data_IF_403912828060
#
_entry.id   IF_403912828060
#
_cell.length_a   1.000
_cell.length_b   1.000
_cell.length_c   1.000
_cell.angle_alpha   90.00
_cell.angle_beta   90.00
_cell.angle_gamma   90.00
#
_symmetry.space_group_name_H-M   'P 1'
#
loop_
_entity.id
_entity.type
_entity.pdbx_description
1 polymer ?
#
# COMPACT_ATOMS: atom_id res chain seq x y z
N UNK A 1 -51.63 -29.10 2.47
CA UNK A 1 -50.97 -27.83 2.66
C UNK A 1 -49.88 -27.61 3.26
N UNK A 2 -49.62 -28.24 4.02
CA UNK A 2 -48.09 -27.82 4.83
C UNK A 2 -46.67 -27.90 4.33
N UNK A 3 -47.19 -29.25 3.49
CA UNK A 3 -45.70 -29.99 3.05
C UNK A 3 -45.20 -28.69 2.08
N UNK A 4 -46.28 -28.23 1.05
CA UNK A 4 -45.48 -27.29 -0.03
C UNK A 4 -44.97 -26.00 0.99
N UNK A 5 -45.72 -25.25 1.76
CA UNK A 5 -45.15 -23.86 2.47
C UNK A 5 -43.96 -24.37 3.35
N UNK A 6 -43.39 -25.30 3.74
CA UNK A 6 -42.40 -26.08 4.43
C UNK A 6 -41.32 -26.20 3.18
N UNK A 7 -41.83 -26.63 1.58
CA UNK A 7 -40.55 -26.81 0.61
C UNK A 7 -40.22 -25.81 0.31
N UNK A 8 -41.55 -24.55 0.14
CA UNK A 8 -41.29 -22.57 -0.24
C UNK A 8 -40.00 -22.93 0.95
N UNK A 9 -40.19 -22.84 1.92
CA UNK A 9 -39.24 -21.77 3.05
C UNK A 9 -38.29 -22.30 2.75
N UNK A 10 -38.12 -23.96 2.53
CA UNK A 10 -36.47 -24.39 2.52
C UNK A 10 -35.75 -23.77 1.14
N UNK A 11 -36.53 -24.23 -0.17
CA UNK A 11 -36.04 -23.60 -1.03
C UNK A 11 -35.31 -22.02 -1.11
N UNK A 12 -36.46 -20.97 -0.23
CA UNK A 12 -35.89 -19.62 0.16
C UNK A 12 -34.87 -19.22 0.90
N UNK A 13 -34.94 -20.38 2.48
CA UNK A 13 -33.47 -20.49 2.88
C UNK A 13 -31.92 -20.59 1.88
N UNK A 14 -31.95 -21.57 0.97
CA UNK A 14 -31.17 -21.56 0.01
C UNK A 14 -30.56 -20.89 -0.42
N UNK A 15 -31.67 -19.94 -1.15
CA UNK A 15 -31.43 -18.86 -1.93
C UNK A 15 -30.30 -17.70 -1.08
N UNK A 16 -30.81 -17.43 0.10
CA UNK A 16 -30.07 -16.38 1.23
C UNK A 16 -28.60 -16.71 1.23
N UNK A 17 -28.15 -17.70 1.37
CA UNK A 17 -26.93 -18.80 1.63
C UNK A 17 -26.08 -18.43 0.50
N UNK A 18 -26.37 -18.46 -1.10
CA UNK A 18 -25.21 -18.24 -2.18
C UNK A 18 -25.00 -17.05 -2.78
N UNK A 19 -25.57 -15.86 -2.11
CA UNK A 19 -24.90 -14.70 -2.41
C UNK A 19 -23.55 -14.23 -0.94
N UNK A 20 -22.58 -14.79 -1.05
CA UNK A 20 -21.37 -14.58 -0.75
C UNK A 20 -21.04 -13.82 -1.18
N UNK A 21 -20.11 -13.01 -1.61
CA UNK A 21 -19.30 -12.02 -2.30
C UNK A 21 -18.00 -12.63 -2.20
N UNK A 22 -17.95 -13.67 -2.95
CA UNK A 22 -16.76 -14.32 -3.56
C UNK A 22 -15.98 -12.78 -4.34
N UNK A 23 -14.82 -12.53 -4.25
CA UNK A 23 -14.18 -11.58 -4.46
C UNK A 23 -13.32 -12.88 -5.46
N UNK A 24 -13.57 -12.90 -6.79
CA UNK A 24 -13.27 -13.78 -7.66
C UNK A 24 -12.13 -13.22 -8.68
N UNK A 25 -11.82 -11.94 -8.79
CA UNK A 25 -11.25 -10.76 -9.11
C UNK A 25 -9.83 -10.89 -8.50
N UNK A 26 -8.88 -10.34 -9.26
CA UNK A 26 -7.53 -9.48 -8.07
C UNK A 26 -8.02 -8.55 -8.17
N UNK A 27 -7.58 -8.10 -6.48
CA UNK A 27 -7.74 -6.28 -6.33
C UNK A 27 -6.32 -5.97 -6.69
N UNK A 28 -6.23 -4.40 -6.78
CA UNK A 28 -5.18 -3.93 -6.75
C UNK A 28 -5.55 -2.38 -6.24
N UNK A 29 -4.96 -2.06 -4.91
CA UNK A 29 -4.71 -0.98 -4.13
C UNK A 29 -3.72 -0.30 -4.06
N UNK A 30 -3.82 0.41 -3.12
CA UNK A 30 -2.59 1.42 -2.40
C UNK A 30 -2.06 0.77 -0.88
N UNK A 31 -0.86 0.63 -0.43
CA UNK A 31 -0.46 -0.28 0.44
C UNK A 31 -1.31 1.28 1.87
N UNK A 32 -1.94 1.02 2.65
CA UNK A 32 -1.89 1.98 4.30
C UNK A 32 -0.37 2.22 4.84
N UNK A 33 0.16 3.03 4.52
CA UNK A 33 1.30 3.72 5.13
C UNK A 33 0.78 4.43 6.22
N UNK A 34 1.73 3.69 7.69
CA UNK A 34 1.49 4.68 8.75
C UNK A 34 2.64 5.80 9.43
N UNK A 35 3.74 5.82 8.64
CA UNK A 35 4.73 5.66 9.05
C UNK A 35 5.98 5.82 7.56
N UNK A 36 6.28 6.96 7.67
CA UNK A 36 7.78 6.95 7.00
C UNK A 36 8.91 7.44 8.05
N UNK A 37 10.26 7.08 7.69
CA UNK A 37 11.52 7.38 8.07
C UNK A 37 12.07 8.06 6.90
N UNK A 38 12.95 8.90 7.04
CA UNK A 38 14.17 9.19 5.82
C UNK A 38 15.39 9.25 6.40
N UNK A 39 16.26 8.58 5.89
CA UNK A 39 17.85 8.00 6.34
C UNK A 39 18.50 9.14 5.14
N UNK A 40 19.27 9.49 5.30
CA UNK A 40 20.61 10.41 4.98
C UNK A 40 21.78 9.52 5.45
N UNK A 41 22.63 9.50 4.28
CA UNK A 41 23.64 8.41 4.51
C UNK A 41 24.95 9.56 3.89
N UNK A 42 25.54 9.40 5.15
CA UNK A 42 26.85 9.83 5.19
C UNK A 42 27.97 9.92 4.12
N UNK A 43 27.68 10.01 2.39
CA UNK A 43 28.51 9.81 0.89
C UNK A 43 27.80 10.81 0.74
N UNK A 44 28.93 10.61 -0.57
CA UNK A 44 29.44 12.21 -1.30
C UNK A 44 29.29 11.29 -2.92
N UNK A 45 28.42 11.20 -3.98
CA UNK A 45 27.11 12.32 -3.53
C UNK A 45 26.46 11.41 -2.16
N UNK A 46 25.29 12.37 -1.46
CA UNK A 46 24.68 11.93 -0.91
C UNK A 46 23.86 10.88 -1.08
N UNK A 47 23.14 10.25 -0.74
CA UNK A 47 22.36 9.06 -0.51
C UNK A 47 21.06 9.46 0.56
N UNK A 48 19.67 8.89 -0.16
CA UNK A 48 18.60 8.93 0.82
C UNK A 48 17.48 8.08 0.64
N UNK A 49 17.59 7.32 1.89
CA UNK A 49 16.54 6.08 1.60
C UNK A 49 15.40 6.42 2.22
N UNK A 50 14.28 6.75 1.67
CA UNK A 50 13.24 6.64 2.92
C UNK A 50 12.63 4.92 3.47
N UNK A 51 12.54 5.17 4.36
CA UNK A 51 11.63 4.14 5.07
C UNK A 51 10.30 3.77 5.16
N UNK A 52 9.38 3.24 4.56
CA UNK A 52 7.71 3.22 4.51
C UNK A 52 7.43 2.13 5.52
N UNK A 53 6.37 2.12 6.24
CA UNK A 53 5.87 1.35 7.07
C UNK A 53 4.75 1.14 7.48
N UNK A 54 3.78 0.07 6.95
CA UNK A 54 2.78 0.15 7.48
C UNK A 54 1.78 -1.04 7.64
N UNK A 55 0.71 -1.30 7.20
CA UNK A 55 -0.10 -2.34 7.65
C UNK A 55 -0.78 -2.93 6.25
N UNK A 56 -0.59 -4.27 5.95
CA UNK A 56 -1.70 -4.76 4.76
C UNK A 56 -2.90 -5.29 5.55
N UNK A 57 -4.14 -5.08 4.76
CA UNK A 57 -5.02 -5.59 4.88
C UNK A 57 -5.16 -7.15 5.80
N UNK A 58 -4.80 -7.97 4.98
CA UNK A 58 -4.16 -9.26 5.42
C UNK A 58 -2.87 -9.26 4.90
N UNK A 59 -2.54 -11.07 5.16
CA UNK A 59 -1.52 -11.59 4.94
C UNK A 59 -1.16 -12.24 3.66
N UNK A 60 -2.50 -12.40 2.55
CA UNK A 60 -2.59 -12.70 1.23
C UNK A 60 -2.25 -11.80 0.20
N UNK A 61 -2.02 -10.36 0.63
CA UNK A 61 -2.09 -8.54 0.16
C UNK A 61 -0.77 -9.11 0.16
N UNK A 62 0.03 -8.16 -0.89
CA UNK A 62 1.42 -8.06 -1.54
C UNK A 62 1.59 -6.97 -1.98
N UNK A 63 3.08 -6.18 -1.43
CA UNK A 63 3.41 -5.19 -2.80
C UNK A 63 3.92 -5.78 -3.76
N UNK A 64 3.13 -4.98 -4.75
CA UNK A 64 3.23 -5.31 -6.22
C UNK A 64 4.22 -4.15 -6.82
N UNK A 65 4.21 -3.02 -6.58
CA UNK A 65 5.05 -2.24 -7.03
C UNK A 65 5.09 -0.82 -6.34
N UNK A 66 6.29 -0.31 -6.55
CA UNK A 66 6.81 1.07 -5.69
C UNK A 66 7.37 1.54 -7.18
N UNK A 67 6.30 2.82 -6.87
CA UNK A 67 6.87 3.77 -8.46
C UNK A 67 7.25 5.83 -7.46
N UNK A 68 8.29 6.30 -7.90
CA UNK A 68 8.90 7.47 -7.83
C UNK A 68 8.34 8.16 -8.65
N UNK A 69 7.90 8.95 -8.61
CA UNK A 69 7.81 10.82 -9.15
C UNK A 69 8.16 11.51 -8.56
N UNK A 70 9.60 12.77 -9.44
CA UNK A 70 9.20 13.78 -8.60
C UNK A 70 8.70 14.88 -9.31
N UNK A 71 7.94 16.14 -8.60
CA UNK A 71 7.11 17.51 -9.23
C UNK A 71 7.94 18.41 -7.99
N UNK A 72 8.98 19.14 -8.99
CA UNK A 72 9.90 20.11 -8.34
C UNK A 72 10.24 19.96 -7.28
N UNK A 73 10.25 20.08 -5.82
CA UNK A 73 11.11 19.70 -4.76
C UNK A 73 9.95 18.70 -3.62
N UNK A 74 9.24 17.92 -4.68
CA UNK A 74 8.30 16.69 -3.72
C UNK A 74 8.81 15.39 -4.54
N UNK A 75 9.13 14.85 -4.06
CA UNK A 75 8.51 13.26 -4.18
C UNK A 75 7.76 12.12 -4.21
N UNK A 76 6.99 12.17 -5.10
CA UNK A 76 5.68 10.93 -4.84
C UNK A 76 5.93 9.72 -4.94
N UNK A 77 6.03 9.12 -3.86
CA UNK A 77 5.96 7.38 -4.33
C UNK A 77 4.57 6.90 -3.55
N UNK A 78 4.14 6.02 -4.61
CA UNK A 78 3.20 5.45 -4.57
C UNK A 78 3.79 3.78 -4.56
N UNK A 79 2.95 3.41 -3.07
CA UNK A 79 3.05 2.08 -3.08
C UNK A 79 2.09 1.20 -3.35
N UNK A 80 1.69 0.45 -4.42
CA UNK A 80 0.55 -0.46 -4.99
C UNK A 80 0.73 -1.79 -3.94
N UNK A 81 -0.51 -2.61 -4.06
CA UNK A 81 -0.79 -3.47 -3.15
C UNK A 81 -1.79 -4.49 -4.81
N UNK A 82 -0.87 -5.77 -4.28
CA UNK A 82 -2.10 -6.73 -5.09
C UNK A 82 -2.58 -8.00 -4.16
N UNK A 83 -3.81 -8.13 -4.94
CA UNK A 83 -4.63 -8.96 -3.79
C UNK A 83 -4.86 -10.51 -4.76
N UNK A 84 -4.32 -11.43 -5.07
CA UNK A 84 -5.37 -12.82 -5.59
C UNK A 84 -6.62 -12.95 -5.13
N UNK A 85 -7.34 -13.29 -6.18
CA UNK A 85 -8.86 -13.75 -5.39
C UNK A 85 -8.63 -15.13 -4.53
N UNK A 86 -9.24 -15.33 -3.61
CA UNK A 86 -9.68 -16.38 -2.69
C UNK A 86 -9.67 -15.90 -1.26
N UNK A 87 -9.98 -17.12 -0.20
CA UNK A 87 -9.95 -16.99 1.07
C UNK A 87 -8.39 -16.50 1.51
N UNK A 88 -8.42 -15.86 2.52
CA UNK A 88 -7.54 -15.47 3.72
C UNK A 88 -7.50 -15.35 4.85
N UNK A 89 -6.45 -15.45 5.69
CA UNK A 89 -7.12 -15.17 6.69
C UNK A 89 -7.13 -13.34 7.53
N UNK A 90 -8.12 -13.00 8.46
CA UNK A 90 -8.53 -11.78 8.19
C UNK A 90 -7.67 -10.71 9.68
N UNK A 91 -6.74 -10.96 9.29
CA UNK A 91 -5.14 -9.99 9.94
C UNK A 91 -4.32 -8.94 9.27
N UNK A 92 -3.90 -8.13 10.18
CA UNK A 92 -3.05 -7.28 9.33
C UNK A 92 -1.89 -7.98 9.60
N UNK A 93 -1.36 -7.64 8.45
CA UNK A 93 0.14 -7.66 8.18
C UNK A 93 1.24 -7.01 7.85
N UNK A 94 1.98 -6.44 8.99
CA UNK A 94 2.89 -5.45 8.36
C UNK A 94 3.82 -5.62 7.48
N UNK A 95 4.07 -4.31 7.02
CA UNK A 95 5.26 -4.22 5.95
C UNK A 95 6.68 -2.79 6.27
N UNK A 96 7.42 -3.09 5.74
CA UNK A 96 8.87 -2.38 5.27
C UNK A 96 9.23 -2.50 4.01
N UNK A 97 8.94 -0.86 3.19
CA UNK A 97 9.96 -0.67 2.20
C UNK A 97 11.16 0.37 2.63
N UNK A 98 12.25 -0.38 1.85
CA UNK A 98 13.26 0.72 2.10
C UNK A 98 13.24 1.38 0.02
N UNK A 99 13.07 2.72 0.19
CA UNK A 99 12.96 2.94 -1.22
C UNK A 99 14.33 4.10 -1.34
N UNK A 100 14.97 4.08 -1.99
CA UNK A 100 16.04 4.94 -2.64
C UNK A 100 15.57 6.17 -3.48
N UNK A 101 15.60 7.20 -2.94
CA UNK A 101 15.75 8.17 -3.83
C UNK A 101 16.46 9.21 -4.92
N UNK A 102 15.83 9.23 -5.69
CA UNK A 102 16.64 10.12 -7.13
C UNK A 102 17.18 11.68 -6.54
N UNK A 103 18.57 11.24 -5.85
CA UNK A 103 18.84 12.62 -5.42
C UNK A 103 20.29 13.29 -6.46
N UNK A 104 20.85 12.36 -7.00
CA UNK A 104 21.78 12.79 -8.19
C UNK A 104 21.34 14.37 -8.66
N UNK A 105 22.18 15.13 -8.44
CA UNK A 105 22.36 16.11 -9.36
C UNK A 105 21.01 17.56 -8.79
N UNK A 106 20.80 17.37 -7.82
CA UNK A 106 19.74 18.38 -7.42
C UNK A 106 20.54 19.04 -6.29
N UNK A 107 19.82 20.54 -6.27
CA UNK A 107 20.68 21.51 -5.92
C UNK A 107 20.63 21.33 -4.28
N UNK A 108 21.08 22.40 -3.48
CA UNK A 108 20.71 22.72 -1.96
C UNK A 108 19.61 23.25 -1.81
N UNK A 109 18.32 22.07 -1.22
CA UNK A 109 17.57 22.96 -0.63
C UNK A 109 16.93 21.55 0.19
N UNK A 110 15.02 22.08 0.67
CA UNK A 110 14.31 21.48 1.31
C UNK A 110 13.55 20.56 0.58
N UNK A 111 13.30 19.54 0.87
CA UNK A 111 12.86 18.54 -0.40
C UNK A 111 11.56 17.83 0.62
N UNK A 112 10.48 17.92 0.12
CA UNK A 112 8.90 17.07 0.96
C UNK A 112 9.11 15.10 0.09
N UNK A 113 8.84 14.81 1.12
CA UNK A 113 8.32 13.23 0.41
C UNK A 113 7.20 13.00 0.75
N UNK A 114 6.42 11.93 -0.34
CA UNK A 114 4.69 12.01 0.18
C UNK A 114 4.93 10.32 -0.42
N UNK A 115 4.55 9.65 0.91
CA UNK A 115 4.06 8.14 0.26
C UNK A 115 2.83 7.49 0.65
N UNK A 116 1.99 7.30 -0.14
CA UNK A 116 1.26 7.04 -0.11
C UNK A 116 -0.22 8.05 0.56
N UNK A 117 0.49 9.30 0.62
CA UNK A 117 -0.22 10.70 1.42
C UNK A 117 0.22 10.88 3.48
N UNK A 118 1.52 9.75 3.32
CA UNK A 118 2.16 10.13 4.54
C UNK A 118 3.57 10.85 3.97
N UNK A 119 3.53 12.14 4.80
CA UNK A 119 4.60 13.15 4.49
C UNK A 119 5.69 12.98 5.48
N UNK A 120 6.81 13.69 5.07
CA UNK A 120 7.92 14.13 5.62
C UNK A 120 9.03 14.70 4.69
N UNK A 121 10.20 15.66 5.52
CA UNK A 121 10.65 16.75 4.77
C UNK A 121 12.50 15.84 5.06
N UNK A 122 13.51 16.03 4.12
CA UNK A 122 14.83 16.49 4.12
C UNK A 122 15.35 17.97 3.25
N UNK A 123 16.69 18.03 4.00
CA UNK A 123 17.25 19.19 3.46
C UNK A 123 18.51 18.62 2.96
N UNK A 124 18.96 19.09 1.68
CA UNK A 124 20.55 18.88 0.85
C UNK A 124 21.22 19.85 1.67
N UNK A 125 22.27 20.04 2.03
CA UNK A 125 23.03 21.31 2.59
C UNK A 125 23.54 21.55 1.58
N UNK A 126 24.03 20.53 0.46
CA UNK A 126 24.73 21.17 -0.87
C UNK A 126 23.90 20.69 -1.19
N UNK A 127 24.47 21.21 -2.86
CA UNK A 127 24.30 20.73 -4.59
C UNK A 127 25.15 19.14 -4.00
N UNK A 128 24.18 18.13 -5.14
CA UNK A 128 24.24 16.83 -4.52
C UNK A 128 24.73 16.33 -5.54
#
# INVERSE_FOLDING_TARGET
MSKKILLLGLIMLIAIFVTGCFSILPTIGLASVDEIDILILESFPVQINVIARGNLPDPCTEISEVLQEREGDTFFITIKTYRSPGFCIQVLAPFEEIIPLEVYGLPAGTYTVDVNGVQDTFDLEVDN
#
